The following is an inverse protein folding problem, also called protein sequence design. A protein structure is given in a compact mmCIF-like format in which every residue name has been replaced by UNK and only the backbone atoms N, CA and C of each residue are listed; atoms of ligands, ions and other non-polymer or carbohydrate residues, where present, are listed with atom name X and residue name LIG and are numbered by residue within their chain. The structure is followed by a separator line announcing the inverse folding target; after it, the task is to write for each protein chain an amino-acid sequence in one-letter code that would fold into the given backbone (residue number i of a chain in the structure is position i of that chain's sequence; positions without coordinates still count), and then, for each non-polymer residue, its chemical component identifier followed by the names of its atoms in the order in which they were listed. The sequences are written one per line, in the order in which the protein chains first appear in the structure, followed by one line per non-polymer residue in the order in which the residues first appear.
data_IF_037010109253
#
_entry.id   IF_037010109253
#
_cell.length_a   1.000
_cell.length_b   1.000
_cell.length_c   1.000
_cell.angle_alpha   90.00
_cell.angle_beta   90.00
_cell.angle_gamma   90.00
#
_symmetry.space_group_name_H-M   'P 1'
#
loop_
_entity.id
_entity.type
_entity.pdbx_description
1 polymer ?
#
# COMPACT_ATOMS: atom_id res chain seq x y z
N UNK A 1 38.21 11.21 27.47
CA UNK A 1 37.38 10.88 26.64
C UNK A 1 35.92 11.30 27.07
N UNK A 2 35.04 12.14 27.07
CA UNK A 2 33.53 11.87 27.41
C UNK A 2 32.99 11.59 26.41
N UNK A 3 32.16 10.53 26.20
CA UNK A 3 31.08 9.88 25.43
C UNK A 3 29.98 10.70 25.11
N UNK A 4 29.97 11.08 24.23
CA UNK A 4 28.49 11.88 23.52
C UNK A 4 27.47 10.74 23.64
N UNK A 5 26.21 10.77 24.44
CA UNK A 5 24.91 10.42 23.95
C UNK A 5 24.64 10.80 23.02
N UNK A 6 24.54 9.78 22.00
CA UNK A 6 23.43 10.17 20.94
C UNK A 6 22.45 10.23 21.52
N UNK A 7 21.29 11.80 21.58
CA UNK A 7 19.63 11.87 21.62
C UNK A 7 19.42 10.62 20.35
N UNK A 8 18.25 10.03 21.12
CA UNK A 8 17.51 8.99 19.23
C UNK A 8 16.92 11.09 19.17
N UNK A 9 16.86 11.57 18.09
CA UNK A 9 15.93 11.84 17.51
C UNK A 9 14.42 11.29 17.98
N UNK A 10 13.57 12.37 18.41
CA UNK A 10 12.40 12.70 18.88
C UNK A 10 11.49 12.21 17.42
N UNK A 11 11.37 10.84 17.54
CA UNK A 11 10.22 10.57 16.26
C UNK A 11 9.27 11.32 15.88
N UNK A 12 8.48 12.07 15.47
CA UNK A 12 7.79 12.89 15.00
C UNK A 12 6.20 12.74 15.51
N UNK A 13 6.23 12.99 15.75
CA UNK A 13 4.20 11.77 16.47
C UNK A 13 3.44 12.82 15.05
N UNK A 14 2.62 11.43 14.38
CA UNK A 14 2.09 11.84 13.34
C UNK A 14 0.53 11.80 13.94
N UNK A 15 -0.17 12.32 13.05
CA UNK A 15 -1.60 12.58 13.23
C UNK A 15 -2.37 12.12 12.75
N UNK A 16 -3.90 12.15 13.03
CA UNK A 16 -4.60 11.44 12.41
C UNK A 16 -4.78 12.05 10.98
N UNK A 17 -4.83 13.28 10.93
CA UNK A 17 -4.67 13.34 9.30
C UNK A 17 -3.46 12.72 8.32
N UNK A 18 -2.13 12.32 8.85
CA UNK A 18 -1.37 11.83 8.24
C UNK A 18 -1.41 9.82 7.90
N UNK A 19 -2.48 9.88 8.66
CA UNK A 19 -2.97 7.75 8.75
C UNK A 19 -4.22 7.96 7.59
N UNK A 20 -4.83 8.92 7.53
CA UNK A 20 -6.02 9.79 6.69
C UNK A 20 -5.78 9.80 4.92
N UNK A 21 -4.37 10.53 5.21
CA UNK A 21 -3.31 10.71 3.69
C UNK A 21 -3.04 9.16 3.10
N UNK A 22 -2.49 8.28 4.16
CA UNK A 22 -2.01 7.28 3.93
C UNK A 22 -3.10 6.14 3.16
N UNK A 23 -4.33 5.89 3.67
CA UNK A 23 -5.60 5.17 3.63
C UNK A 23 -5.93 5.77 2.65
N UNK A 24 -5.94 7.21 2.01
CA UNK A 24 -6.75 8.15 0.85
C UNK A 24 -5.53 7.03 -0.15
N UNK A 25 -4.31 7.00 -0.30
CA UNK A 25 -3.36 6.36 -0.91
C UNK A 25 -3.11 5.61 -1.13
N UNK A 26 -3.51 3.91 -0.50
CA UNK A 26 -3.78 2.67 -0.54
C UNK A 26 -5.16 2.76 -1.15
N UNK A 27 -6.22 3.03 -1.02
CA UNK A 27 -7.69 3.31 -1.77
C UNK A 27 -7.05 3.44 -3.63
N UNK A 28 -6.43 4.94 -3.54
CA UNK A 28 -5.95 5.22 -4.93
C UNK A 28 -5.33 4.26 -5.77
N UNK A 29 -4.23 3.90 -4.87
CA UNK A 29 -3.42 2.73 -5.20
C UNK A 29 -4.26 1.30 -5.99
N UNK A 30 -5.04 0.56 -5.11
CA UNK A 30 -6.14 -0.39 -5.44
C UNK A 30 -6.89 -0.02 -6.87
N UNK A 31 -7.27 1.25 -6.66
CA UNK A 31 -8.42 1.87 -7.77
C UNK A 31 -7.82 1.83 -8.68
N UNK A 32 -6.24 2.06 -9.27
CA UNK A 32 -5.78 2.42 -10.05
C UNK A 32 -5.19 1.03 -10.81
N UNK A 33 -5.02 0.19 -9.96
CA UNK A 33 -4.84 -1.31 -10.46
C UNK A 33 -6.21 -2.37 -10.74
N UNK A 34 -7.38 -1.87 -10.61
CA UNK A 34 -8.56 -1.74 -11.17
C UNK A 34 -9.02 -1.40 -11.94
N UNK A 35 -8.64 -0.12 -12.56
CA UNK A 35 -8.52 0.67 -13.71
C UNK A 35 -8.00 -0.02 -14.84
N UNK A 36 -6.64 -0.75 -14.58
CA UNK A 36 -5.38 -1.11 -15.05
C UNK A 36 -6.14 -2.57 -15.84
N UNK A 37 -6.47 -2.89 -14.69
CA UNK A 37 -7.16 -4.50 -15.04
C UNK A 37 -8.48 -4.67 -16.16
N UNK A 38 -9.45 -3.32 -16.18
CA UNK A 38 -10.39 -3.47 -16.90
C UNK A 38 -10.12 -3.29 -18.58
N UNK A 39 -8.57 -2.41 -18.78
CA UNK A 39 -7.85 -2.42 -20.00
C UNK A 39 -7.17 -3.40 -20.61
N UNK A 40 -6.29 -3.94 -19.99
CA UNK A 40 -5.61 -5.12 -19.93
C UNK A 40 -6.24 -5.80 -21.37
N UNK A 41 -5.09 -5.76 -22.59
CA UNK A 41 -5.09 -6.39 -23.77
C UNK A 41 -4.41 -6.57 -24.50
N UNK A 42 -4.31 -7.84 -25.33
CA UNK A 42 -2.97 -8.38 -26.15
C UNK A 42 -2.83 -9.63 -25.61
N UNK A 43 -1.71 -10.51 -26.01
CA UNK A 43 -1.09 -11.30 -25.91
C UNK A 43 -0.85 -11.48 -24.30
N UNK A 44 -1.28 -12.55 -23.63
CA UNK A 44 -1.18 -12.45 -22.29
C UNK A 44 -2.04 -12.03 -21.08
N UNK A 45 -3.10 -11.55 -21.85
CA UNK A 45 -4.11 -10.32 -21.37
C UNK A 45 -4.84 -10.86 -20.23
N UNK A 46 -5.09 -12.15 -20.46
CA UNK A 46 -6.14 -13.00 -19.29
C UNK A 46 -5.60 -13.10 -18.09
N UNK A 47 -4.04 -13.80 -18.27
CA UNK A 47 -3.00 -14.14 -17.28
C UNK A 47 -3.06 -12.94 -16.29
N UNK A 48 -2.77 -11.80 -16.70
CA UNK A 48 -2.60 -10.53 -16.63
C UNK A 48 -3.86 -9.95 -15.76
N UNK A 49 -4.74 -10.67 -15.80
CA UNK A 49 -6.35 -9.54 -15.89
C UNK A 49 -6.69 -10.52 -14.42
N UNK A 50 -6.23 -11.81 -14.51
CA UNK A 50 -6.49 -12.78 -13.40
C UNK A 50 -5.71 -12.16 -12.00
N UNK A 51 -4.37 -12.09 -12.65
CA UNK A 51 -3.23 -11.89 -11.46
C UNK A 51 -3.64 -10.39 -11.06
N UNK A 52 -4.36 -9.63 -11.35
CA UNK A 52 -4.90 -8.10 -10.73
C UNK A 52 -5.85 -8.55 -9.94
N UNK A 53 -7.00 -9.23 -10.52
CA UNK A 53 -7.91 -9.55 -9.78
C UNK A 53 -7.76 -10.43 -8.61
N UNK A 54 -6.89 -11.37 -8.23
CA UNK A 54 -6.05 -12.16 -7.36
C UNK A 54 -5.48 -11.34 -5.76
N UNK A 55 -4.75 -10.20 -7.42
CA UNK A 55 -4.00 -9.21 -6.00
C UNK A 55 -4.97 -8.48 -5.62
N UNK A 56 -6.15 -7.66 -6.60
CA UNK A 56 -6.81 -6.98 -5.25
C UNK A 56 -7.75 -7.70 -4.45
N UNK A 57 -8.27 -8.57 -4.67
CA UNK A 57 -8.99 -9.14 -3.14
C UNK A 57 -7.67 -9.02 -1.79
N UNK A 58 -6.59 -9.65 -2.02
CA UNK A 58 -5.62 -9.55 -0.89
C UNK A 58 -5.24 -8.17 -0.56
N UNK A 59 -5.44 -7.18 -1.32
CA UNK A 59 -4.61 -6.03 -0.92
C UNK A 59 -6.09 -5.00 -0.17
N UNK A 60 -7.55 -5.57 -0.49
CA UNK A 60 -8.77 -5.05 0.07
C UNK A 60 -8.59 -5.23 1.15
N UNK A 61 -8.32 -6.59 1.28
CA UNK A 61 -8.65 -7.42 2.82
C UNK A 61 -7.32 -6.81 3.97
N UNK A 62 -5.97 -6.68 3.40
CA UNK A 62 -5.44 -5.64 4.45
C UNK A 62 -5.87 -4.44 4.50
N UNK A 63 -5.78 -4.28 3.36
CA UNK A 63 -6.40 -2.29 3.47
C UNK A 63 -7.60 -1.89 4.45
N UNK A 64 -8.47 -3.20 4.74
CA UNK A 64 -9.43 -3.25 5.78
C UNK A 64 -8.83 -3.09 6.91
N UNK A 65 -8.66 -4.51 6.95
CA UNK A 65 -7.93 -4.43 8.45
C UNK A 65 -6.92 -3.25 8.86
N UNK A 66 -6.27 -2.66 8.13
CA UNK A 66 -5.27 -1.85 9.05
C UNK A 66 -6.11 -0.45 9.36
N UNK A 67 -7.00 -0.46 8.48
CA UNK A 67 -7.79 1.15 8.36
C UNK A 67 -8.70 0.90 9.53
N UNK A 68 -9.53 0.12 9.63
CA UNK A 68 -10.37 -0.72 11.01
C UNK A 68 -9.83 -0.60 11.96
N UNK A 69 -8.48 -1.27 12.54
CA UNK A 69 -7.83 -1.24 13.81
C UNK A 69 -6.85 -0.11 13.92
N UNK A 70 -6.60 1.06 12.63
CA UNK A 70 -6.09 2.34 13.25
C UNK A 70 -7.44 3.07 13.87
N UNK A 71 -8.69 3.21 13.43
CA UNK A 71 -9.37 4.06 13.83
C UNK A 71 -9.96 3.03 15.37
N UNK A 72 -9.55 2.28 15.40
CA UNK A 72 -10.11 0.85 16.94
C UNK A 72 -8.73 2.07 18.10
N UNK A 73 -7.78 1.96 17.24
CA UNK A 73 -6.52 2.31 18.18
C UNK A 73 -6.45 4.38 18.19
N UNK A 74 -6.90 4.86 17.47
CA UNK A 74 -6.07 6.32 17.24
C UNK A 74 -7.27 7.27 17.14
N UNK A 75 -8.89 6.52 16.92
CA UNK A 75 -9.96 6.98 16.93
C UNK A 75 -10.75 7.62 15.93
N UNK A 76 -11.60 8.67 15.46
CA UNK A 76 -11.66 8.62 13.93
C UNK A 76 -10.58 9.76 13.25
N UNK A 77 -10.47 8.83 11.96
CA UNK A 77 -9.57 9.52 11.14
C UNK A 77 -10.54 10.32 9.80
N UNK A 78 -10.24 11.26 8.76
CA UNK A 78 -10.81 11.62 8.23
C UNK A 78 -10.18 10.99 6.91
N UNK A 79 -10.79 10.20 6.27
CA UNK A 79 -10.03 9.98 4.87
C UNK A 79 -10.36 10.81 3.30
N UNK A 80 -9.54 10.91 2.75
CA UNK A 80 -9.55 11.43 1.43
C UNK A 80 -9.20 11.02 0.16
N UNK A 81 -9.96 9.75 -0.70
CA UNK A 81 -9.48 8.91 -1.45
C UNK A 81 -9.00 10.15 -2.68
N UNK A 82 -7.71 10.14 -3.30
CA UNK A 82 -7.45 11.19 -4.08
C UNK A 82 -8.32 10.75 -5.68
N UNK A 83 -8.39 11.90 -6.60
CA UNK A 83 -8.62 11.73 -7.92
C UNK A 83 -7.43 10.26 -8.84
N UNK A 84 -7.60 9.46 -8.84
CA UNK A 84 -6.74 7.70 -9.21
C UNK A 84 -7.49 7.66 -11.07
N UNK A 85 -6.07 7.55 -11.39
CA UNK A 85 -6.08 7.44 -12.92
C UNK A 85 -5.29 6.30 -13.76
N UNK A 86 -6.13 5.72 -14.85
CA UNK A 86 -4.79 4.33 -14.76
C UNK A 86 -3.85 4.38 -14.94
N UNK A 87 -2.89 3.79 -14.50
CA UNK A 87 -1.37 4.42 -14.57
C UNK A 87 -1.00 3.45 -16.02
N UNK A 88 0.10 4.33 -16.89
CA UNK A 88 0.67 3.82 -18.20
C UNK A 88 1.51 2.61 -18.11
N UNK A 89 2.12 2.56 -16.87
CA UNK A 89 3.01 1.28 -16.43
C UNK A 89 2.81 0.93 -15.54
N UNK A 90 2.15 -0.63 -15.49
CA UNK A 90 1.45 -1.39 -14.07
C UNK A 90 2.77 -1.65 -13.01
N UNK A 91 3.44 -1.87 -13.75
CA UNK A 91 4.52 -3.09 -12.63
C UNK A 91 5.41 -1.86 -12.34
N UNK A 92 6.35 -0.22 -13.01
CA UNK A 92 6.91 0.73 -12.21
C UNK A 92 5.84 1.71 -10.90
N UNK A 93 4.81 1.45 -11.59
CA UNK A 93 3.03 1.70 -10.65
C UNK A 93 3.35 1.16 -9.23
N UNK A 94 3.41 -0.21 -9.14
CA UNK A 94 3.61 -1.13 -8.18
C UNK A 94 4.76 -1.24 -7.51
N UNK A 95 6.25 -0.79 -7.93
CA UNK A 95 7.04 -0.75 -7.55
C UNK A 95 7.47 0.74 -7.16
N UNK A 96 6.89 1.60 -7.15
CA UNK A 96 6.71 2.53 -6.70
C UNK A 96 6.17 2.75 -5.32
N UNK A 97 4.64 2.25 -5.12
CA UNK A 97 3.65 1.87 -4.58
C UNK A 97 4.62 1.21 -3.11
N UNK A 98 4.54 0.29 -3.74
CA UNK A 98 5.82 -0.78 -3.14
C UNK A 98 6.81 -0.04 -1.63
N UNK A 99 7.24 1.07 -2.26
CA UNK A 99 8.29 1.59 -1.67
C UNK A 99 7.77 2.78 -0.58
N UNK A 100 6.94 3.77 -1.24
CA UNK A 100 5.78 4.55 -0.47
C UNK A 100 5.34 4.01 0.96
N UNK A 101 4.92 2.65 0.71
CA UNK A 101 4.33 1.81 2.43
C UNK A 101 5.92 1.32 2.84
N UNK A 102 6.91 1.13 2.40
CA UNK A 102 8.20 1.13 3.40
C UNK A 102 8.35 2.33 3.84
N UNK A 103 8.60 3.52 3.59
CA UNK A 103 8.96 4.80 3.96
C UNK A 103 7.48 5.12 5.04
N UNK A 104 6.67 4.12 5.06
CA UNK A 104 4.87 4.85 5.87
C UNK A 104 5.13 3.90 7.14
N UNK A 105 5.74 2.95 6.64
CA UNK A 105 5.74 1.96 8.05
C UNK A 105 6.38 2.35 9.16
N UNK A 106 6.73 3.40 9.78
CA UNK A 106 7.36 4.13 10.73
C UNK A 106 6.18 5.04 11.65
N UNK A 107 4.80 4.94 10.78
CA UNK A 107 3.76 5.54 11.35
C UNK A 107 2.82 4.74 12.37
N UNK A 108 3.13 3.34 12.32
CA UNK A 108 2.69 2.11 13.19
C UNK A 108 3.95 1.44 13.98
N UNK A 109 3.15 1.57 14.92
CA UNK A 109 4.61 1.28 16.36
C UNK A 109 4.05 -0.02 16.59
N UNK A 110 2.78 -0.27 16.31
CA UNK A 110 2.45 -2.00 16.48
C UNK A 110 2.65 -2.88 15.95
N UNK A 111 3.58 -4.04 16.12
CA UNK A 111 3.73 -5.71 15.40
C UNK A 111 2.71 -5.87 14.55
N UNK A 112 1.36 -5.51 15.18
CA UNK A 112 0.04 -6.16 14.15
C UNK A 112 -0.21 -5.27 13.33
N UNK A 113 0.44 -4.18 13.48
CA UNK A 113 -0.12 -3.26 12.41
C UNK A 113 0.88 -3.42 11.47
N UNK A 114 1.85 -3.62 11.47
CA UNK A 114 3.59 -3.62 10.52
C UNK A 114 2.76 -4.86 10.03
N UNK A 115 2.54 -6.21 10.59
CA UNK A 115 2.23 -7.51 9.67
C UNK A 115 1.50 -7.23 8.88
N UNK A 116 0.05 -6.46 9.55
CA UNK A 116 -1.35 -6.06 8.10
C UNK A 116 -0.04 -5.53 6.72
N UNK A 117 0.62 -4.65 7.36
CA UNK A 117 1.39 -3.97 6.01
C UNK A 117 1.98 -5.01 5.18
N UNK A 118 2.41 -6.21 6.03
CA UNK A 118 3.19 -7.03 5.45
C UNK A 118 2.61 -7.94 4.69
N UNK A 119 1.31 -8.40 4.75
CA UNK A 119 0.81 -8.88 3.77
C UNK A 119 -0.39 -7.91 2.79
N UNK A 120 0.24 -6.49 2.45
CA UNK A 120 -0.14 -5.70 1.61
C UNK A 120 0.94 -5.53 0.28
N UNK A 121 2.37 -5.37 1.62
CA UNK A 121 3.65 -5.55 0.52
C UNK A 121 3.76 -6.60 -0.34
N UNK A 122 3.79 -8.03 0.65
CA UNK A 122 3.33 -9.22 -0.52
C UNK A 122 2.68 -9.10 -1.11
N UNK A 123 1.63 -8.67 -1.50
CA UNK A 123 0.34 -8.76 -2.24
C UNK A 123 1.06 -7.90 -3.70
N UNK A 124 1.87 -7.18 -3.40
CA UNK A 124 1.99 -6.24 -4.45
C UNK A 124 3.45 -6.94 -5.26
N UNK A 125 4.30 -7.62 -4.25
CA UNK A 125 5.54 -8.36 -5.00
C UNK A 125 4.98 -9.70 -5.24
N UNK A 126 3.84 -10.03 -5.11
CA UNK A 126 3.37 -11.28 -5.98
C UNK A 126 2.98 -11.35 -7.39
N UNK A 127 2.04 -10.16 -7.15
CA UNK A 127 1.49 -9.37 -8.38
C UNK A 127 2.47 -8.83 -9.24
N UNK A 128 3.72 -8.42 -8.83
CA UNK A 128 5.25 -7.89 -9.77
C UNK A 128 5.69 -9.30 -10.39
N UNK A 129 6.01 -10.20 -9.06
CA UNK A 129 6.53 -11.52 -9.84
C UNK A 129 5.39 -11.89 -11.06
N UNK A 130 3.96 -11.83 -10.92
CA UNK A 130 2.97 -12.49 -11.79
C UNK A 130 3.03 -11.65 -13.46
N UNK A 131 3.36 -10.21 -12.84
CA UNK A 131 3.66 -9.00 -14.03
C UNK A 131 4.30 -9.43 -15.06
N UNK A 132 5.90 -9.44 -14.35
CA UNK A 132 7.09 -9.87 -15.08
C UNK A 132 7.19 -11.29 -15.81
N UNK A 133 5.93 -12.35 -15.29
CA UNK A 133 6.49 -13.35 -15.90
C UNK A 133 5.16 -14.03 -16.53
N UNK A 134 4.07 -13.74 -16.52
CA UNK A 134 3.07 -13.81 -17.78
C UNK A 134 3.33 -12.61 -18.91
N UNK A 135 4.10 -12.20 -19.31
CA UNK A 135 4.28 -11.77 -20.24
C UNK A 135 4.53 -13.04 -22.00
#
# INVERSE_FOLDING_TARGET
MATAIKTKEQKQTRTGTDYGRFFGEMYAFNNSLKLFHWHVSGPGSYAQHMALDEALTTLADAMDRIVETTYAMKGDIEVVIPQTNTPRNIETHCEKFFKYIDEQREMFEEDFSTAILDDYQEAIQQLLYRLKRLQ
#
